data_IF_935716715784
#
_entry.id   IF_935716715784
#
_cell.length_a   1.000
_cell.length_b   1.000
_cell.length_c   1.000
_cell.angle_alpha   90.00
_cell.angle_beta   90.00
_cell.angle_gamma   90.00
#
_symmetry.space_group_name_H-M   'P 1'
#
loop_
_entity.id
_entity.type
_entity.pdbx_description
1 polymer ?
#
# COMPACT_ATOMS: atom_id res chain seq x y z
N UNK A 1 -8.15 -6.55 7.84
CA UNK A 1 -6.93 -6.72 8.85
C UNK A 1 -6.62 -4.98 8.86
N UNK A 2 -6.73 -4.32 8.10
CA UNK A 2 -6.01 -2.64 7.49
C UNK A 2 -7.36 -2.48 8.64
N UNK A 3 -8.56 -2.56 8.59
CA UNK A 3 -9.47 -1.46 9.66
C UNK A 3 -9.47 -1.78 11.08
N UNK A 4 -9.10 -2.93 11.52
CA UNK A 4 -8.95 -3.19 12.71
C UNK A 4 -7.14 -2.49 12.77
N UNK A 5 -6.62 -2.54 11.91
CA UNK A 5 -5.49 -1.46 12.04
C UNK A 5 -5.58 -0.03 12.48
N UNK A 6 -6.60 0.42 11.69
CA UNK A 6 -6.71 1.81 11.98
C UNK A 6 -7.41 2.19 13.23
N UNK A 7 -8.19 0.80 13.58
CA UNK A 7 -9.33 1.03 15.15
C UNK A 7 -8.05 1.24 15.92
N UNK A 8 -6.85 0.79 16.26
CA UNK A 8 -6.32 0.52 17.34
C UNK A 8 -4.80 1.44 17.13
N UNK A 9 -4.50 1.89 15.45
CA UNK A 9 -3.21 2.73 15.88
C UNK A 9 -3.41 4.21 15.27
N UNK A 10 -2.92 5.47 15.54
CA UNK A 10 -2.81 6.76 15.19
C UNK A 10 -2.43 6.33 13.61
N UNK A 11 -3.17 7.59 13.01
CA UNK A 11 -3.32 7.44 11.26
C UNK A 11 -1.89 7.37 11.14
N UNK A 12 -0.68 8.47 11.44
CA UNK A 12 0.30 8.68 11.33
C UNK A 12 1.53 6.94 11.43
N UNK A 13 1.01 6.26 12.52
CA UNK A 13 1.45 5.04 12.66
C UNK A 13 1.50 4.22 11.72
N UNK A 14 0.12 4.19 11.65
CA UNK A 14 -0.76 3.28 10.82
C UNK A 14 0.04 2.95 9.07
N UNK A 15 0.05 4.60 9.02
CA UNK A 15 0.41 4.82 7.48
C UNK A 15 2.17 4.73 7.12
N UNK A 16 2.96 4.88 8.44
CA UNK A 16 4.11 4.44 8.49
C UNK A 16 4.45 3.17 8.39
N UNK A 17 3.91 2.48 9.17
CA UNK A 17 3.72 0.52 9.05
C UNK A 17 3.31 0.14 7.95
N UNK A 18 2.44 0.41 7.04
CA UNK A 18 1.54 0.39 5.92
C UNK A 18 2.97 0.80 4.44
N UNK A 19 4.32 1.40 4.95
CA UNK A 19 5.25 1.91 4.17
C UNK A 19 6.20 0.59 3.97
N UNK A 20 6.06 -0.26 5.35
CA UNK A 20 6.67 -1.53 5.01
C UNK A 20 6.52 -2.66 3.92
N UNK A 21 5.09 -1.91 3.18
CA UNK A 21 4.61 -3.09 2.19
C UNK A 21 5.48 -3.00 0.75
N UNK A 22 6.28 -1.50 0.61
CA UNK A 22 7.61 -2.09 -0.48
C UNK A 22 8.99 -2.60 0.20
N UNK A 23 9.35 -2.89 0.92
CA UNK A 23 10.03 -4.10 1.74
C UNK A 23 9.90 -5.27 1.28
N UNK A 24 8.49 -5.91 1.86
CA UNK A 24 7.72 -7.06 1.37
C UNK A 24 8.04 -7.04 0.13
N UNK A 25 7.67 -5.72 -0.54
CA UNK A 25 6.92 -6.09 -2.56
C UNK A 25 8.22 -6.29 -3.04
N UNK A 26 9.60 -5.71 -2.63
CA UNK A 26 10.59 -6.08 -3.44
C UNK A 26 11.33 -7.83 -2.79
N UNK A 27 11.08 -8.19 -1.91
CA UNK A 27 12.03 -9.46 -0.94
C UNK A 27 10.82 -10.72 -1.56
N UNK A 28 9.63 -10.16 -2.13
CA UNK A 28 8.49 -11.16 -2.77
C UNK A 28 9.03 -11.06 -4.33
N UNK A 29 9.18 -9.89 -4.79
CA UNK A 29 9.66 -9.80 -6.46
C UNK A 29 10.72 -10.44 -6.48
N UNK A 30 11.75 -10.36 -5.66
CA UNK A 30 13.25 -11.61 -5.58
C UNK A 30 13.09 -12.81 -5.75
N UNK A 31 11.91 -13.42 -5.26
CA UNK A 31 11.40 -14.67 -4.76
C UNK A 31 10.29 -15.28 -5.75
N UNK A 32 9.31 -14.99 -6.33
CA UNK A 32 8.90 -15.14 -7.12
C UNK A 32 8.72 -14.57 -8.93
N UNK A 33 9.21 -13.20 -8.74
CA UNK A 33 9.90 -13.07 -10.35
C UNK A 33 11.69 -12.66 -11.34
N UNK A 34 12.15 -13.42 -9.69
CA UNK A 34 13.47 -13.47 -10.13
C UNK A 34 14.00 -11.80 -10.33
N UNK A 35 13.78 -11.12 -9.58
CA UNK A 35 13.99 -10.02 -9.54
C UNK A 35 15.41 -9.48 -8.74
N UNK A 36 16.24 -8.90 -9.86
CA UNK A 36 17.60 -8.75 -9.40
C UNK A 36 17.74 -7.66 -8.23
N UNK A 37 18.10 -8.27 -7.13
CA UNK A 37 18.63 -7.30 -5.89
C UNK A 37 19.61 -6.26 -6.42
N UNK A 38 19.06 -4.55 -6.52
CA UNK A 38 20.27 -3.55 -6.15
C UNK A 38 20.92 -3.35 -5.17
N UNK A 39 22.07 -2.39 -4.78
CA UNK A 39 22.05 -2.22 -3.67
C UNK A 39 21.21 -1.03 -3.30
N UNK A 40 20.31 -0.38 -4.06
CA UNK A 40 19.21 0.74 -3.57
C UNK A 40 17.94 -0.19 -3.10
N UNK A 41 17.40 -1.26 -3.85
CA UNK A 41 16.50 -1.92 -3.46
C UNK A 41 16.86 -2.22 -2.07
N UNK A 42 18.02 -2.93 -1.52
CA UNK A 42 18.76 -3.56 -0.30
C UNK A 42 18.56 -2.52 0.88
N UNK A 43 19.02 -1.09 0.65
CA UNK A 43 18.94 -0.58 1.27
C UNK A 43 17.58 0.40 1.88
N UNK A 44 16.74 0.19 0.58
CA UNK A 44 15.41 0.18 0.99
C UNK A 44 15.09 -0.30 1.82
N UNK A 45 15.05 -1.93 1.41
CA UNK A 45 14.51 -2.56 2.64
C UNK A 45 14.98 -2.40 3.92
N UNK A 46 15.91 -2.24 4.22
CA UNK A 46 16.46 -2.36 5.16
C UNK A 46 16.04 -0.87 6.18
N UNK A 47 16.32 0.46 5.39
CA UNK A 47 15.26 1.53 6.21
C UNK A 47 13.78 1.26 6.83
N UNK A 48 12.95 0.77 5.56
CA UNK A 48 11.56 0.41 5.62
C UNK A 48 11.67 -0.46 6.99
N UNK A 49 12.24 -1.56 6.94
CA UNK A 49 12.17 -2.58 8.46
C UNK A 49 13.00 -1.79 9.42
N UNK A 50 13.99 -0.98 9.56
CA UNK A 50 14.02 0.09 10.86
C UNK A 50 12.65 1.11 10.88
N UNK A 51 12.37 1.05 9.78
CA UNK A 51 10.99 2.19 10.23
C UNK A 51 10.27 1.85 11.22
N UNK A 52 10.02 0.51 10.42
CA UNK A 52 8.41 -0.32 11.20
C UNK A 52 9.01 -0.35 12.35
N UNK A 53 10.64 -1.02 12.74
CA UNK A 53 10.84 -1.67 14.14
C UNK A 53 10.74 -0.76 14.88
N UNK A 54 10.97 0.15 14.39
CA UNK A 54 11.44 1.83 15.61
C UNK A 54 9.72 2.10 15.92
N UNK A 55 8.92 2.27 15.28
CA UNK A 55 7.51 2.30 15.30
C UNK A 55 7.13 1.20 16.48
N UNK A 56 7.60 -0.01 16.11
CA UNK A 56 7.02 -1.25 17.38
C UNK A 56 7.48 -0.84 17.90
N UNK A 57 8.72 -0.83 18.55
CA UNK A 57 9.79 0.02 19.77
C UNK A 57 8.85 1.21 20.60
N UNK A 58 8.43 2.25 19.92
CA UNK A 58 7.95 2.92 20.32
C UNK A 58 6.27 2.91 21.18
N UNK A 59 6.01 1.94 21.64
CA UNK A 59 4.88 1.11 22.42
C UNK A 59 4.79 2.13 23.58
N UNK A 60 5.93 2.75 24.49
CA UNK A 60 6.08 3.07 25.56
C UNK A 60 6.07 4.20 26.05
N UNK A 61 6.06 5.46 24.44
CA UNK A 61 6.29 6.53 24.52
C UNK A 61 4.67 7.92 24.46
N UNK A 62 3.71 6.85 23.98
CA UNK A 62 2.65 7.27 23.41
C UNK A 62 1.51 6.43 23.91
N UNK A 63 1.20 7.50 25.20
CA UNK A 63 -0.13 7.03 26.19
C UNK A 63 -1.51 7.37 25.62
N UNK A 64 -1.58 6.14 24.37
CA UNK A 64 -2.85 6.01 23.73
C UNK A 64 -4.41 5.97 24.46
N UNK A 65 -4.65 7.12 25.07
CA UNK A 65 -5.96 6.77 25.62
C UNK A 65 -6.85 5.58 26.54
N UNK A 66 -6.38 5.10 27.26
CA UNK A 66 -6.93 4.34 28.11
C UNK A 66 -6.88 2.78 26.91
N UNK A 67 -6.27 2.65 25.88
CA UNK A 67 -6.37 0.98 25.03
C UNK A 67 -5.09 0.18 26.26
N UNK A 68 -5.61 -0.73 26.41
CA UNK A 68 -4.56 -1.82 26.95
C UNK A 68 -3.66 -2.12 25.83
N UNK A 69 -2.33 -2.62 26.58
CA UNK A 69 -0.71 -2.50 25.11
C UNK A 69 -1.15 -3.93 24.47
N UNK A 70 -2.24 -4.40 24.80
CA UNK A 70 -2.22 -5.62 24.12
C UNK A 70 -3.05 -5.40 22.72
N UNK A 71 -4.01 -4.38 22.39
CA UNK A 71 -4.54 -3.61 20.97
C UNK A 71 -3.85 -3.12 20.27
N UNK A 72 -2.98 -2.24 21.04
CA UNK A 72 -1.70 -1.73 19.73
C UNK A 72 -0.98 -2.69 19.14
N UNK A 73 -0.09 -3.68 20.06
CA UNK A 73 0.48 -5.02 19.07
C UNK A 73 -0.15 -5.62 18.32
N UNK A 74 -1.60 -6.01 18.65
CA UNK A 74 -2.52 -6.32 18.08
C UNK A 74 -2.74 -5.67 16.60
N UNK A 75 -2.58 -4.47 16.99
CA UNK A 75 -3.10 -3.49 15.51
C UNK A 75 -2.10 -3.58 14.50
N UNK A 76 -0.87 -3.88 15.22
CA UNK A 76 0.70 -3.32 14.37
C UNK A 76 0.70 -4.45 13.86
N UNK A 77 0.51 -5.65 14.27
CA UNK A 77 0.95 -7.07 13.77
C UNK A 77 -0.19 -7.26 12.13
N UNK A 78 -1.62 -7.02 12.75
CA UNK A 78 -2.54 -6.62 11.88
C UNK A 78 -2.16 -5.49 10.49
N UNK A 79 -1.69 -4.58 10.81
CA UNK A 79 -1.61 -3.67 10.06
C UNK A 79 0.09 -4.40 9.25
N UNK A 80 1.25 -4.75 9.79
CA UNK A 80 2.30 -5.46 9.30
C UNK A 80 1.75 -6.62 8.30
N UNK A 81 0.57 -7.34 8.71
CA UNK A 81 0.35 -8.59 8.02
C UNK A 81 -0.01 -8.31 7.03
N UNK A 82 -1.14 -7.22 7.18
CA UNK A 82 -2.17 -6.44 6.03
C UNK A 82 -1.13 -5.87 4.24
N UNK A 83 0.26 -5.21 4.93
CA UNK A 83 0.78 -5.16 4.11
C UNK A 83 1.71 -6.19 3.50
N UNK A 84 2.20 -6.95 3.88
CA UNK A 84 2.81 -8.41 3.31
C UNK A 84 2.19 -8.72 2.51
N UNK A 85 0.43 -9.07 3.19
CA UNK A 85 -0.55 -9.39 2.11
C UNK A 85 -0.46 -8.55 0.77
N UNK A 86 -0.64 -7.70 0.73
CA UNK A 86 -0.66 -7.08 0.06
C UNK A 86 0.36 -6.51 -1.21
N UNK A 87 1.39 -6.73 -0.20
CA UNK A 87 2.89 -6.93 -1.34
C UNK A 87 2.49 -8.29 -2.01
N UNK A 88 1.96 -9.34 -1.63
CA UNK A 88 1.79 -10.59 -2.13
C UNK A 88 1.19 -10.86 -3.64
N UNK A 89 0.20 -10.23 -3.07
CA UNK A 89 -0.97 -10.08 -4.41
C UNK A 89 -0.52 -9.38 -5.37
N UNK A 90 0.67 -8.07 -4.96
CA UNK A 90 1.37 -7.26 -6.35
C UNK A 90 2.18 -8.35 -6.83
N UNK A 91 2.92 -8.75 -6.48
CA UNK A 91 4.36 -9.82 -6.87
C UNK A 91 3.25 -10.89 -7.34
N UNK A 92 2.38 -11.87 -7.29
CA UNK A 92 1.53 -12.75 -7.97
C UNK A 92 1.12 -12.08 -8.91
N UNK A 93 0.58 -10.98 -9.18
CA UNK A 93 0.06 -10.29 -10.26
C UNK A 93 1.39 -9.86 -11.37
N UNK A 94 2.00 -9.41 -10.89
CA UNK A 94 3.43 -9.51 -11.88
C UNK A 94 3.88 -11.03 -12.41
N UNK A 95 4.24 -11.76 -11.61
CA UNK A 95 4.39 -13.33 -11.76
C UNK A 95 3.56 -13.20 -13.28
N UNK A 96 2.10 -13.09 -13.30
CA UNK A 96 0.97 -14.14 -14.12
C UNK A 96 0.98 -12.97 -15.23
N UNK A 97 1.39 -11.33 -15.17
CA UNK A 97 1.54 -10.71 -16.79
C UNK A 97 2.61 -11.18 -17.47
N UNK A 98 4.21 -11.65 -16.46
CA UNK A 98 5.17 -12.07 -16.80
C UNK A 98 5.45 -13.48 -17.85
N UNK A 99 4.82 -14.07 -17.20
CA UNK A 99 4.89 -15.67 -17.61
C UNK A 99 3.30 -16.28 -17.35
N UNK A 100 2.07 -15.73 -17.74
CA UNK A 100 1.04 -16.51 -18.20
C UNK A 100 0.60 -16.04 -19.38
N UNK A 101 0.73 -14.42 -19.33
CA UNK A 101 -0.57 -13.11 -19.78
C UNK A 101 0.51 -12.79 -21.01
N UNK A 102 2.07 -12.98 -20.94
CA UNK A 102 3.01 -12.19 -21.86
C UNK A 102 2.60 -10.99 -22.92
N UNK A 103 1.22 -10.51 -22.60
CA UNK A 103 1.29 -9.63 -23.07
C UNK A 103 0.46 -8.69 -22.21
N UNK A 104 1.35 -7.41 -22.09
CA UNK A 104 0.77 -6.16 -21.11
C UNK A 104 -0.26 -4.59 -21.88
N UNK A 105 -1.00 -5.88 -22.60
CA UNK A 105 -2.34 -5.34 -23.07
C UNK A 105 -3.54 -4.35 -21.79
N UNK A 106 -3.98 -3.05 -22.37
CA UNK A 106 -4.86 -2.18 -21.47
C UNK A 106 -5.78 -3.15 -21.02
N UNK A 107 -6.30 -4.05 -21.52
CA UNK A 107 -7.59 -4.71 -21.34
C UNK A 107 -7.51 -5.78 -20.88
N UNK A 108 -6.21 -6.36 -20.87
CA UNK A 108 -5.74 -7.93 -20.21
C UNK A 108 -5.80 -7.32 -18.36
N UNK A 109 -4.97 -5.74 -18.62
CA UNK A 109 -4.87 -5.10 -16.89
C UNK A 109 -6.10 -4.76 -16.34
N UNK A 110 -7.08 -4.55 -16.95
CA UNK A 110 -8.46 -4.12 -16.51
C UNK A 110 -9.24 -5.17 -16.68
N UNK A 111 -9.40 -6.35 -17.43
CA UNK A 111 -9.83 -7.87 -17.29
C UNK A 111 -9.27 -8.48 -15.93
N UNK A 112 -7.89 -8.29 -15.48
CA UNK A 112 -7.68 -9.20 -14.48
C UNK A 112 -8.28 -8.17 -12.90
N UNK A 113 -8.29 -7.07 -13.06
CA UNK A 113 -8.30 -6.09 -12.23
C UNK A 113 -10.26 -5.85 -11.86
N UNK A 114 -11.08 -6.51 -12.88
CA UNK A 114 -12.47 -6.49 -12.74
C UNK A 114 -12.41 -8.29 -12.18
N UNK A 115 -12.15 -9.42 -12.65
CA UNK A 115 -11.85 -10.51 -11.93
C UNK A 115 -11.73 -10.44 -10.91
N UNK A 116 -10.63 -10.44 -10.09
CA UNK A 116 -10.11 -9.81 -9.19
C UNK A 116 -10.87 -9.29 -8.27
N UNK A 117 -11.66 -8.04 -8.85
CA UNK A 117 -12.52 -7.27 -7.91
C UNK A 117 -13.58 -8.06 -7.52
N UNK A 118 -14.17 -8.59 -8.59
CA UNK A 118 -15.54 -9.88 -8.36
C UNK A 118 -15.28 -10.58 -7.52
N UNK A 119 -14.43 -11.57 -7.63
CA UNK A 119 -14.08 -12.54 -6.29
C UNK A 119 -13.52 -12.14 -5.17
N UNK A 120 -13.02 -11.18 -5.01
CA UNK A 120 -13.03 -10.37 -4.04
C UNK A 120 -14.13 -9.72 -3.04
N UNK A 121 -15.31 -9.49 -4.03
CA UNK A 121 -16.43 -8.74 -3.54
C UNK A 121 -17.20 -9.87 -3.15
N UNK A 122 -16.98 -11.06 -4.07
CA UNK A 122 -17.51 -12.54 -3.22
C UNK A 122 -16.98 -12.82 -1.88
N UNK A 123 -16.23 -12.87 -1.63
CA UNK A 123 -15.05 -13.38 -0.78
C UNK A 123 -15.44 -12.18 0.21
N UNK A 124 -15.65 -11.10 0.32
CA UNK A 124 -16.25 -10.24 1.26
C UNK A 124 -17.57 -10.52 1.64
N UNK A 125 -18.62 -10.54 1.01
CA UNK A 125 -19.92 -10.46 1.51
C UNK A 125 -20.04 -11.90 2.07
N UNK A 126 -19.42 -12.72 1.67
CA UNK A 126 -19.11 -14.04 2.56
C UNK A 126 -18.94 -13.88 3.89
N UNK A 127 -17.67 -13.08 3.30
CA UNK A 127 -16.91 -12.27 5.58
C UNK A 127 -18.00 -12.01 5.91
N UNK A 128 -18.99 -11.04 5.08
CA UNK A 128 -19.71 -9.86 5.79
C UNK A 128 -20.88 -10.68 6.56
N UNK A 129 -21.38 -11.57 5.94
CA UNK A 129 -22.27 -12.53 6.58
C UNK A 129 -22.25 -13.72 7.47
N UNK A 130 -21.17 -14.16 7.21
CA UNK A 130 -20.38 -15.06 8.28
C UNK A 130 -20.00 -15.02 9.47
N UNK A 131 -19.53 -13.46 9.24
CA UNK A 131 -19.27 -13.07 10.37
C UNK A 131 -20.81 -12.09 11.54
N UNK A 132 -21.52 -12.08 10.65
CA UNK A 132 -22.83 -11.26 11.39
C UNK A 132 -22.83 -9.98 11.63
N UNK A 133 -21.73 -9.12 11.05
CA UNK A 133 -21.76 -8.20 11.13
C UNK A 133 -23.08 -6.78 10.21
N UNK A 134 -23.84 -7.99 9.44
CA UNK A 134 -24.70 -7.38 8.84
C UNK A 134 -25.88 -6.75 9.21
N UNK A 135 -25.78 -7.56 10.61
CA UNK A 135 -26.97 -7.21 11.67
C UNK A 135 -26.37 -6.03 12.68
N UNK A 136 -25.27 -5.41 12.49
CA UNK A 136 -24.74 -4.59 13.21
C UNK A 136 -24.92 -3.30 12.51
N UNK A 137 -24.90 -3.43 11.03
CA UNK A 137 -24.91 -2.08 9.77
C UNK A 137 -25.55 -0.99 10.25
N UNK A 138 -27.25 -2.03 10.34
CA UNK A 138 -28.34 -0.81 10.64
C UNK A 138 -28.15 0.31 11.81
N UNK A 139 -27.19 -0.17 12.78
CA UNK A 139 -26.96 0.67 13.99
C UNK A 139 -25.81 1.28 13.61
N UNK A 140 -24.46 1.04 13.05
CA UNK A 140 -23.91 1.86 13.14
C UNK A 140 -24.23 2.60 12.44
N UNK A 141 -24.67 2.59 10.94
CA UNK A 141 -25.55 3.95 10.02
C UNK A 141 -26.29 4.98 11.15
N UNK A 142 -27.14 4.35 12.10
CA UNK A 142 -27.77 5.30 12.74
C UNK A 142 -27.03 6.33 13.57
N UNK A 143 -26.18 5.71 13.89
CA UNK A 143 -25.17 5.90 15.13
C UNK A 143 -23.78 7.02 14.40
N UNK A 144 -23.73 6.83 12.84
CA UNK A 144 -22.85 7.57 12.27
C UNK A 144 -23.63 9.42 12.51
N UNK A 145 -22.24 10.00 13.09
CA UNK A 145 -22.45 11.44 13.97
C UNK A 145 -23.14 12.45 12.85
N UNK A 146 -23.00 12.33 11.20
CA UNK A 146 -23.71 12.85 10.72
C UNK A 146 -25.05 12.50 10.08
N UNK A 147 -25.56 11.24 10.45
CA UNK A 147 -26.82 10.32 9.71
C UNK A 147 -26.02 9.61 8.42
N UNK A 148 -27.47 8.61 8.52
CA UNK A 148 -27.50 7.79 7.29
C UNK A 148 -26.86 7.97 6.15
N UNK A 149 -27.54 9.31 5.80
CA UNK A 149 -27.18 9.89 3.90
C UNK A 149 -25.56 10.07 4.19
N UNK A 150 -24.83 11.01 5.13
CA UNK A 150 -23.67 10.82 5.34
C UNK A 150 -22.82 9.86 5.13
N UNK A 151 -23.19 8.89 5.98
CA UNK A 151 -22.19 7.32 6.00
C UNK A 151 -22.33 6.58 4.19
N UNK A 152 -23.62 6.54 3.89
CA UNK A 152 -23.46 6.28 2.50
C UNK A 152 -23.13 7.15 1.39
N UNK A 153 -22.90 8.26 1.64
CA UNK A 153 -22.49 9.19 0.74
C UNK A 153 -20.69 8.76 1.33
N UNK A 154 -20.55 8.69 2.29
CA UNK A 154 -18.55 8.41 2.52
C UNK A 154 -18.86 7.40 1.75
N UNK A 155 -18.91 5.84 2.06
CA UNK A 155 -19.05 4.90 1.13
C UNK A 155 -18.62 5.03 0.01
N UNK A 156 -19.60 5.72 -0.77
CA UNK A 156 -19.74 5.67 -1.96
C UNK A 156 -18.63 6.87 -2.74
N UNK A 157 -18.26 7.72 -2.40
CA UNK A 157 -17.21 8.47 -2.56
C UNK A 157 -15.80 8.19 -2.22
N UNK A 158 -15.78 7.06 -0.94
CA UNK A 158 -14.53 6.20 -1.07
C UNK A 158 -14.46 5.39 -2.92
N UNK A 159 -15.10 4.54 -2.68
CA UNK A 159 -15.44 3.31 -3.30
C UNK A 159 -15.02 4.27 -4.86
N UNK A 160 -15.97 5.43 -5.30
CA UNK A 160 -15.43 6.17 -6.58
C UNK A 160 -14.17 6.36 -6.80
N UNK A 161 -13.65 7.36 -5.59
CA UNK A 161 -12.03 7.37 -5.42
C UNK A 161 -11.08 6.45 -5.72
N UNK A 162 -11.42 5.15 -5.20
CA UNK A 162 -10.52 4.25 -5.63
C UNK A 162 -10.65 3.65 -6.78
N UNK A 163 -11.73 4.08 -7.58
CA UNK A 163 -11.91 3.23 -8.77
C UNK A 163 -11.15 4.53 -9.89
N UNK A 164 -11.28 5.71 -9.17
CA UNK A 164 -10.56 6.57 -10.37
C UNK A 164 -8.86 7.07 -10.19
N UNK A 165 -8.76 6.47 -8.85
CA UNK A 165 -7.37 6.34 -8.36
C UNK A 165 -6.66 4.65 -9.15
N UNK A 166 -6.98 3.85 -9.00
CA UNK A 166 -6.92 2.65 -9.95
C UNK A 166 -7.03 2.66 -11.38
N UNK A 167 -7.56 3.24 -12.60
CA UNK A 167 -8.02 3.66 -13.44
C UNK A 167 -7.18 5.02 -13.77
N UNK A 168 -6.47 5.39 -13.14
CA UNK A 168 -5.30 6.69 -13.15
C UNK A 168 -4.09 6.42 -13.08
N UNK A 169 -3.59 5.35 -12.07
CA UNK A 169 -2.14 4.29 -12.00
C UNK A 169 -2.39 3.69 -13.68
N UNK A 170 -3.05 3.00 -13.97
CA UNK A 170 -3.32 1.77 -15.15
C UNK A 170 -3.07 3.04 -16.49
N UNK A 171 -3.92 4.02 -16.62
CA UNK A 171 -3.96 5.04 -17.79
C UNK A 171 -2.41 5.82 -17.70
N UNK A 172 -1.89 5.94 -16.69
CA UNK A 172 -0.44 6.69 -16.70
C UNK A 172 0.64 5.84 -17.01
N UNK A 173 0.54 3.76 -16.85
CA UNK A 173 1.68 3.23 -17.01
C UNK A 173 1.61 3.51 -18.83
N UNK A 174 0.18 3.66 -19.36
CA UNK A 174 0.09 3.08 -20.85
C UNK A 174 0.60 4.71 -21.61
N UNK A 175 -0.02 5.73 -21.11
CA UNK A 175 0.17 7.18 -21.82
C UNK A 175 1.30 7.58 -21.34
N UNK A 176 1.97 7.35 -20.96
CA UNK A 176 3.41 8.19 -20.15
C UNK A 176 4.71 7.09 -20.39
N UNK A 177 5.04 6.24 -19.24
CA UNK A 177 5.44 5.12 -18.75
C UNK A 177 4.69 4.35 -17.28
N UNK A 178 5.25 3.24 -17.67
CA UNK A 178 5.56 2.23 -15.95
C UNK A 178 6.07 3.30 -15.27
N UNK A 179 7.03 3.76 -15.70
CA UNK A 179 8.60 4.53 -15.15
C UNK A 179 8.03 5.77 -14.09
N UNK A 180 6.90 6.67 -14.89
CA UNK A 180 6.17 7.88 -14.01
C UNK A 180 5.64 7.04 -13.67
N UNK A 181 4.50 6.04 -14.13
CA UNK A 181 3.61 5.92 -13.18
C UNK A 181 4.07 5.16 -11.36
N UNK A 182 5.11 4.45 -11.46
CA UNK A 182 5.56 3.87 -10.41
C UNK A 182 6.50 5.27 -9.52
N UNK A 183 6.90 5.90 -10.38
CA UNK A 183 7.47 7.38 -9.63
C UNK A 183 6.30 7.41 -8.85
N UNK A 184 5.38 8.67 -9.40
CA UNK A 184 4.23 9.14 -8.38
C UNK A 184 3.89 8.02 -7.50
N UNK A 185 3.03 6.72 -7.82
CA UNK A 185 2.97 6.42 -7.00
C UNK A 185 3.66 5.96 -5.36
N UNK A 186 5.44 6.03 -5.54
CA UNK A 186 6.07 5.92 -4.76
C UNK A 186 6.51 7.52 -4.11
N UNK A 187 6.08 7.96 -4.49
CA UNK A 187 6.13 9.18 -4.15
C UNK A 187 4.49 9.98 -3.23
N UNK A 188 3.50 9.13 -3.47
CA UNK A 188 2.36 9.17 -3.01
C UNK A 188 2.38 8.52 -1.52
N UNK A 189 2.96 7.68 -0.97
CA UNK A 189 2.97 7.02 0.08
C UNK A 189 3.73 7.97 1.11
N UNK A 190 4.68 8.24 1.09
CA UNK A 190 5.06 9.11 2.43
C UNK A 190 4.38 10.62 2.50
N UNK A 191 3.76 11.11 1.66
CA UNK A 191 3.36 12.46 1.79
C UNK A 191 1.74 12.19 2.74
N UNK A 192 1.44 10.56 2.80
CA UNK A 192 0.45 10.38 3.71
C UNK A 192 0.42 10.49 5.27
N UNK A 193 1.50 10.50 6.08
CA UNK A 193 2.34 10.77 7.13
C UNK A 193 1.97 12.09 7.65
N UNK A 194 2.63 13.05 6.56
CA UNK A 194 2.65 14.62 6.53
C UNK A 194 0.95 15.09 6.66
N UNK A 195 0.02 14.41 5.81
CA UNK A 195 -1.20 14.67 5.57
C UNK A 195 -2.28 14.17 7.21
N UNK A 196 -1.56 12.89 7.41
CA UNK A 196 -2.07 12.36 8.72
C UNK A 196 -1.79 13.46 10.03
N UNK A 197 -0.73 14.30 10.26
CA UNK A 197 -0.17 15.31 11.08
C UNK A 197 -1.00 16.54 10.61
N UNK A 198 -0.79 17.01 9.58
CA UNK A 198 -2.00 18.37 9.18
C UNK A 198 -3.57 18.03 8.94
N UNK A 199 -4.01 16.77 9.29
CA UNK A 199 -5.30 17.12 9.16
C UNK A 199 -5.74 16.33 10.35
N UNK A 200 -5.24 15.34 11.05
CA UNK A 200 -5.76 14.50 12.15
C UNK A 200 -4.69 15.02 13.42
N UNK A 201 -3.90 15.91 13.13
CA UNK A 201 -3.43 16.27 14.45
C UNK A 201 -2.57 15.65 15.22
N UNK A 202 -2.15 14.37 14.92
CA UNK A 202 -1.04 13.43 15.54
C UNK A 202 -0.35 14.12 16.38
N UNK A 203 0.31 13.46 17.30
CA UNK A 203 1.36 13.76 18.28
C UNK A 203 2.86 13.00 17.60
N UNK A 204 3.31 14.05 16.96
CA UNK A 204 4.62 13.56 16.12
C UNK A 204 5.75 13.82 17.30
N UNK A 205 6.21 11.83 17.95
CA UNK A 205 7.33 11.71 18.88
C UNK A 205 8.79 11.62 17.83
N UNK A 206 9.95 12.36 18.79
CA UNK A 206 10.86 12.42 18.21
C UNK A 206 10.87 10.58 17.33
N UNK A 207 10.56 9.63 17.79
CA UNK A 207 10.82 8.32 17.37
C UNK A 207 9.87 8.15 15.56
N UNK A 208 8.69 8.49 16.04
CA UNK A 208 7.84 8.95 15.09
C UNK A 208 8.37 9.60 13.60
N UNK A 209 9.19 10.37 13.94
CA UNK A 209 9.77 11.78 13.17
C UNK A 209 11.57 10.51 12.39
N UNK A 210 11.96 10.43 13.21
CA UNK A 210 12.97 9.26 12.52
C UNK A 210 12.45 7.94 11.70
N UNK A 211 11.53 7.69 12.00
CA UNK A 211 11.17 6.59 11.54
C UNK A 211 10.70 7.31 9.78
N UNK A 212 9.65 8.39 10.53
CA UNK A 212 9.30 9.00 8.93
C UNK A 212 10.51 9.26 7.90
N UNK A 213 11.16 9.93 8.60
CA UNK A 213 12.92 10.32 7.30
C UNK A 213 13.37 9.12 7.57
N UNK A 214 13.52 7.91 7.68
CA UNK A 214 14.01 6.47 7.31
C UNK A 214 13.01 5.83 5.93
N UNK A 215 11.46 6.52 6.10
CA UNK A 215 10.68 5.82 5.23
C UNK A 215 11.10 6.55 3.95
N UNK A 216 10.88 8.20 4.08
CA UNK A 216 11.41 8.89 2.87
C UNK A 216 12.50 8.69 2.16
N UNK A 217 13.49 7.94 3.12
CA UNK A 217 14.87 7.83 2.14
C UNK A 217 14.63 6.53 1.45
N UNK A 218 14.15 5.53 2.45
CA UNK A 218 13.57 4.39 1.54
C UNK A 218 13.07 4.39 0.58
N UNK A 219 11.87 5.23 0.28
CA UNK A 219 11.23 5.41 -0.84
C UNK A 219 11.77 5.83 -1.60
N UNK A 220 12.26 7.20 -1.56
CA UNK A 220 13.47 7.96 -2.85
C UNK A 220 14.36 6.95 -3.25
N UNK A 221 15.23 6.05 -2.04
CA UNK A 221 16.25 4.72 -2.61
C UNK A 221 15.48 3.48 -4.03
N UNK A 222 14.40 3.40 -3.49
CA UNK A 222 13.56 2.73 -4.30
C UNK A 222 13.22 2.87 -5.50
N UNK A 223 12.52 4.49 -5.65
CA UNK A 223 11.93 4.95 -6.73
C UNK A 223 12.88 5.51 -7.70
N UNK A 224 14.22 5.46 -6.91
CA UNK A 224 15.79 6.11 -8.39
C UNK A 224 16.26 4.67 -8.86
N UNK A 225 16.29 3.43 -8.27
CA UNK A 225 16.31 2.62 -8.61
C UNK A 225 15.81 1.89 -9.89
N UNK A 226 14.36 2.04 -9.65
CA UNK A 226 13.47 1.66 -10.66
C UNK A 226 13.55 2.77 -11.59
N UNK A 227 13.64 4.20 -11.82
CA UNK A 227 14.23 4.86 -12.60
C UNK A 227 15.76 4.68 -13.52
N UNK A 228 16.46 4.21 -12.43
CA UNK A 228 17.79 3.45 -13.57
C UNK A 228 17.29 2.27 -14.35
N UNK A 229 16.76 1.60 -13.71
CA UNK A 229 16.48 0.25 -14.16
C UNK A 229 15.50 -0.33 -15.67
N UNK A 230 14.96 1.04 -15.62
CA UNK A 230 14.24 1.31 -16.91
C UNK A 230 14.80 1.99 -17.81
N UNK A 231 15.74 2.97 -17.44
CA UNK A 231 16.43 3.72 -18.39
C UNK A 231 17.59 2.89 -19.14
N UNK A 232 17.81 1.38 -18.21
CA UNK A 232 18.77 1.09 -18.77
C UNK A 232 18.07 -0.16 -19.50
N UNK A 233 17.14 -0.54 -19.33
CA UNK A 233 15.91 -1.27 -20.46
C UNK A 233 16.23 -0.97 -21.77
N UNK A 234 15.17 0.37 -21.92
CA UNK A 234 15.17 1.52 -22.52
C UNK A 234 16.45 1.69 -23.64
N UNK A 235 17.42 1.88 -23.08
CA UNK A 235 18.78 2.08 -23.99
C UNK A 235 19.07 0.70 -25.07
N UNK A 236 18.54 -0.50 -23.99
CA UNK A 236 18.83 -1.94 -24.66
C UNK A 236 18.34 -1.92 -25.44
N UNK A 237 17.32 -2.19 -25.75
CA UNK A 237 16.57 -1.82 -26.82
C UNK A 237 16.38 -1.28 -27.77
N UNK A 238 16.83 -0.06 -27.88
CA UNK A 238 17.48 0.66 -29.12
C UNK A 238 18.33 0.47 -29.89
N UNK A 239 18.86 -0.18 -28.84
CA UNK A 239 20.80 -0.50 -29.73
C UNK A 239 20.31 -1.63 -30.26
N UNK A 240 19.14 -2.55 -29.69
CA UNK A 240 18.64 -3.99 -30.30
C UNK A 240 17.89 -3.30 -31.52
N UNK A 241 17.47 -2.68 -31.82
CA UNK A 241 16.53 -1.58 -32.87
C UNK A 241 17.81 -1.21 -34.00
N UNK A 242 18.63 -0.94 -33.51
CA UNK A 242 19.73 -0.15 -34.58
C UNK A 242 20.50 -1.15 -35.33
N UNK A 243 20.89 -2.45 -34.48
CA UNK A 243 21.69 -3.32 -35.02
C UNK A 243 20.93 -4.41 -35.34
N UNK A 244 19.15 -4.25 -36.42
CA UNK A 244 18.61 -5.54 -36.35
C UNK A 244 18.27 -5.25 -37.82
#
# INVERSE_FOLDING_TARGET
MYSYGLLYLPVSTYSLVCASQLAFNAIFSYFLNAQKFTPLIFNSVLLLTFSAALLGVDEDTQGTNGLSHGKYILGFVLTLGASATYSLILSLMQVTFEKVIKRETFSVVLNMQIYTALVATLASLIGLFASGEWKTLQGEMHSFGTGRLSYVMTLLWTAIAWQIASVGVVGLIFVVSSLFSNVISTFALPIIPVFAVIFFHDKMDGVKIIAMLMAIWGFISYGYQLYVDDKKSRKTSTVVEENS
#
